data_IF_402295666125
#
_entry.id   IF_402295666125
#
_cell.length_a   1.000
_cell.length_b   1.000
_cell.length_c   1.000
_cell.angle_alpha   90.00
_cell.angle_beta   90.00
_cell.angle_gamma   90.00
#
_symmetry.space_group_name_H-M   'P 1'
#
loop_
_entity.id
_entity.type
_entity.pdbx_description
1 polymer ?
#
# COMPACT_ATOMS: atom_id res chain seq x y z
N UNK A 1 27.28 -0.86 19.59
CA UNK A 1 26.49 -1.74 18.93
C UNK A 1 25.15 -1.17 18.56
N UNK A 2 25.35 -1.21 17.09
CA UNK A 2 24.51 -1.58 15.82
C UNK A 2 23.34 -1.58 15.97
N UNK A 3 22.56 -0.65 14.90
CA UNK A 3 21.09 -0.90 14.35
C UNK A 3 21.34 0.09 13.23
N UNK A 4 22.06 -0.48 11.79
CA UNK A 4 21.69 0.40 10.45
C UNK A 4 20.39 0.80 10.32
N UNK A 5 19.70 1.71 9.91
CA UNK A 5 18.86 1.81 9.16
C UNK A 5 19.08 1.05 7.64
N UNK A 6 18.31 -0.02 7.69
CA UNK A 6 17.71 -0.28 6.58
C UNK A 6 17.44 0.42 5.87
N UNK A 7 18.23 0.51 4.79
CA UNK A 7 18.34 1.36 3.22
C UNK A 7 16.91 0.55 2.52
N UNK A 8 15.63 0.23 2.63
CA UNK A 8 14.71 -0.01 1.73
C UNK A 8 13.44 1.00 1.87
N UNK A 9 14.07 2.77 1.78
CA UNK A 9 12.97 3.34 1.68
C UNK A 9 12.35 3.85 0.43
N UNK A 10 11.35 3.61 -0.07
CA UNK A 10 10.39 4.03 -1.27
C UNK A 10 11.16 5.37 -1.20
N UNK A 11 11.15 6.21 -2.27
CA UNK A 11 11.37 7.43 -2.36
C UNK A 11 10.53 8.05 -1.60
N UNK A 12 10.90 9.08 -1.00
CA UNK A 12 10.47 10.19 -0.01
C UNK A 12 8.91 10.70 -0.33
N UNK A 13 8.93 10.67 -1.55
CA UNK A 13 7.78 11.45 -2.81
C UNK A 13 6.74 10.32 -3.40
N UNK A 14 7.20 9.47 -3.53
CA UNK A 14 6.11 8.14 -3.41
C UNK A 14 5.48 7.93 -2.18
N UNK A 15 6.57 8.03 -1.03
CA UNK A 15 5.81 7.99 0.44
C UNK A 15 3.98 8.59 0.74
N UNK A 16 5.20 9.94 0.38
CA UNK A 16 3.97 10.82 0.30
C UNK A 16 2.87 10.74 -0.51
N UNK A 17 2.78 10.50 -1.69
CA UNK A 17 1.77 10.16 -2.64
C UNK A 17 0.99 9.41 -1.97
N UNK A 18 1.59 7.83 -1.42
CA UNK A 18 0.26 7.01 -1.07
C UNK A 18 -0.09 7.55 0.28
N UNK A 19 0.41 8.21 1.23
CA UNK A 19 -0.27 9.12 2.20
C UNK A 19 -0.91 9.93 2.19
N UNK A 20 -1.22 10.58 0.91
CA UNK A 20 -2.14 11.73 0.67
C UNK A 20 -3.66 10.84 0.09
N UNK A 21 -3.00 9.67 -0.86
CA UNK A 21 -3.96 8.76 -1.40
C UNK A 21 -4.90 7.72 -0.44
N UNK A 22 -4.26 7.62 0.99
CA UNK A 22 -5.30 6.82 2.00
C UNK A 22 -5.75 8.15 2.65
N UNK A 23 -5.25 9.03 2.58
CA UNK A 23 -6.24 9.83 3.44
C UNK A 23 -7.18 10.79 2.43
N UNK A 24 -7.20 10.65 1.29
CA UNK A 24 -8.36 10.97 0.23
C UNK A 24 -8.84 10.35 0.68
N UNK A 25 -8.88 8.79 0.24
CA UNK A 25 -9.52 7.20 -0.08
C UNK A 25 -10.16 7.39 1.20
N UNK A 26 -9.84 7.66 2.50
CA UNK A 26 -10.42 7.45 3.55
C UNK A 26 -11.32 8.38 4.32
N UNK A 27 -11.41 9.71 3.05
CA UNK A 27 -12.65 10.24 3.47
C UNK A 27 -13.62 10.23 2.27
N UNK A 28 -13.44 9.89 1.31
CA UNK A 28 -14.21 9.44 -0.07
C UNK A 28 -14.79 8.21 0.80
N UNK A 29 -14.93 7.61 0.96
CA UNK A 29 -15.15 6.37 1.82
C UNK A 29 -15.63 5.95 3.35
N UNK A 30 -15.28 7.40 3.67
CA UNK A 30 -15.78 7.52 5.48
C UNK A 30 -15.08 6.20 6.22
N UNK A 31 -14.05 5.85 5.83
CA UNK A 31 -13.44 4.74 6.61
C UNK A 31 -12.35 5.53 7.81
N UNK A 32 -11.85 4.67 9.12
CA UNK A 32 -11.01 5.40 9.67
C UNK A 32 -9.51 4.07 9.83
N UNK A 33 -8.88 5.05 9.79
CA UNK A 33 -7.08 3.99 10.06
C UNK A 33 -7.49 3.40 11.60
N UNK A 34 -6.56 2.44 11.53
CA UNK A 34 -5.82 1.36 12.72
C UNK A 34 -5.73 2.72 14.11
N UNK A 35 -6.17 2.23 14.88
CA UNK A 35 -5.76 3.58 15.99
C UNK A 35 -4.46 3.17 16.45
N UNK A 36 -4.03 2.45 15.78
CA UNK A 36 -1.85 1.87 15.64
C UNK A 36 -1.60 2.72 14.46
N UNK A 37 -0.97 3.53 14.60
CA UNK A 37 -0.69 4.59 13.32
C UNK A 37 1.08 3.67 12.62
N UNK A 38 1.53 3.19 13.67
CA UNK A 38 2.86 2.35 12.94
C UNK A 38 2.08 1.11 11.91
N UNK A 39 0.56 0.46 12.48
CA UNK A 39 0.48 0.01 11.32
C UNK A 39 -0.04 0.22 9.62
N UNK A 40 -0.56 1.61 10.41
CA UNK A 40 -1.19 2.27 8.87
C UNK A 40 0.42 2.64 8.10
N UNK A 41 1.51 3.03 8.65
CA UNK A 41 3.12 3.20 8.07
C UNK A 41 3.26 1.88 7.33
N UNK A 42 3.40 0.86 7.91
CA UNK A 42 3.93 -0.28 7.46
C UNK A 42 2.83 -1.08 5.68
N UNK A 43 1.87 -0.69 5.98
CA UNK A 43 0.75 -1.02 5.38
C UNK A 43 1.17 0.42 3.82
N UNK A 44 1.65 1.30 4.26
CA UNK A 44 1.42 2.73 3.17
C UNK A 44 3.13 2.03 2.47
N UNK A 45 4.15 1.77 3.14
CA UNK A 45 5.49 1.40 2.70
C UNK A 45 5.51 -0.04 2.22
N UNK A 46 4.69 -1.31 2.08
CA UNK A 46 4.55 -1.68 1.48
C UNK A 46 4.13 -1.60 0.17
N UNK A 47 3.03 -0.40 -0.08
CA UNK A 47 2.12 0.15 -1.06
C UNK A 47 3.27 0.51 -2.20
N UNK A 48 3.89 1.35 -1.50
CA UNK A 48 4.45 2.12 -2.28
C UNK A 48 5.92 1.47 -2.62
N UNK A 49 6.46 0.21 -2.19
CA UNK A 49 7.38 -0.81 -2.70
C UNK A 49 6.87 -1.33 -3.64
N UNK A 50 5.75 -1.91 -3.90
CA UNK A 50 4.98 -2.75 -4.54
C UNK A 50 4.99 -2.09 -5.84
N UNK A 51 4.55 -0.81 -5.77
CA UNK A 51 4.37 0.03 -6.81
C UNK A 51 5.82 0.30 -7.49
N UNK A 52 6.62 0.83 -6.89
CA UNK A 52 8.00 0.51 -7.74
C UNK A 52 9.03 -0.69 -8.12
N UNK A 53 8.34 -1.90 -7.32
CA UNK A 53 8.87 -3.07 -8.18
C UNK A 53 7.63 -3.79 -9.29
N UNK A 54 6.28 -3.29 -9.33
CA UNK A 54 5.34 -3.94 -10.18
C UNK A 54 5.01 -2.55 -10.55
N UNK A 55 5.20 -1.45 -10.83
CA UNK A 55 4.09 -0.55 -11.48
C UNK A 55 3.25 -0.39 -10.71
N UNK A 56 2.25 -1.54 -9.90
CA UNK A 56 0.53 -0.87 -9.36
C UNK A 56 1.02 -1.40 -7.90
N UNK A 57 0.39 -0.45 -6.94
CA UNK A 57 0.44 -0.49 -5.72
C UNK A 57 -0.35 -2.15 -5.35
N UNK A 58 0.13 -3.00 -5.05
CA UNK A 58 -0.69 -4.34 -4.76
C UNK A 58 -0.65 -4.47 -3.08
N UNK A 59 -1.60 -4.92 -2.68
CA UNK A 59 -1.34 -5.67 -1.47
C UNK A 59 -0.87 -5.69 -0.67
N UNK A 60 -0.07 -5.51 0.55
CA UNK A 60 1.44 -6.09 0.62
C UNK A 60 1.10 -7.18 2.06
N UNK A 61 -0.14 -7.14 2.68
CA UNK A 61 -0.80 -8.15 3.72
C UNK A 61 -1.29 -9.45 3.34
N UNK A 62 -0.58 -9.63 1.92
CA UNK A 62 -0.84 -11.38 1.04
C UNK A 62 -0.02 -11.98 0.41
N UNK A 63 0.57 -13.15 0.60
CA UNK A 63 0.96 -13.66 -0.38
C UNK A 63 0.69 -14.13 -1.29
N UNK A 64 1.27 -13.79 -3.01
CA UNK A 64 1.00 -14.27 -4.06
C UNK A 64 2.17 -15.08 -4.59
N UNK A 65 1.44 -16.18 -5.53
CA UNK A 65 2.49 -17.42 -5.95
C UNK A 65 2.83 -16.72 -7.31
N UNK A 66 2.15 -15.59 -7.97
CA UNK A 66 2.55 -14.80 -9.16
C UNK A 66 2.26 -13.40 -9.37
N UNK A 67 3.34 -12.65 -8.53
CA UNK A 67 2.48 -11.23 -8.38
C UNK A 67 2.45 -10.25 -10.04
N UNK A 68 2.95 -10.37 -10.70
CA UNK A 68 2.57 -9.87 -12.39
C UNK A 68 1.70 -10.46 -12.58
N UNK A 69 1.27 -11.39 -12.76
CA UNK A 69 -0.23 -12.13 -13.31
C UNK A 69 -1.52 -11.54 -12.29
N UNK A 70 -1.42 -11.60 -10.85
CA UNK A 70 -2.13 -10.37 -9.92
C UNK A 70 -2.19 -9.11 -10.52
N UNK A 71 -1.08 -8.35 -10.64
CA UNK A 71 -1.27 -7.05 -10.64
C UNK A 71 -1.81 -6.71 -12.39
N UNK A 72 -1.48 -7.87 -13.00
CA UNK A 72 -2.39 -7.26 -14.84
C UNK A 72 -4.16 -8.23 -14.11
N UNK A 73 -4.19 -8.98 -13.33
CA UNK A 73 -5.93 -9.20 -13.33
C UNK A 73 -6.54 -7.90 -12.15
N UNK A 74 -5.35 -7.21 -12.06
CA UNK A 74 -6.38 -5.66 -10.79
C UNK A 74 -7.40 -5.88 -9.89
N UNK A 75 -7.53 -7.26 -9.21
CA UNK A 75 -7.95 -7.68 -8.34
C UNK A 75 -7.60 -7.16 -6.92
N UNK A 76 -6.36 -7.05 -6.78
CA UNK A 76 -5.55 -6.57 -5.69
C UNK A 76 -5.16 -5.32 -5.52
N UNK A 77 -5.09 -5.19 -6.75
CA UNK A 77 -4.37 -3.58 -6.78
C UNK A 77 -4.91 -2.28 -6.18
N UNK A 78 -4.40 -1.46 -5.50
CA UNK A 78 -5.04 -0.81 -4.17
C UNK A 78 -5.79 0.48 -4.76
N UNK A 79 -6.91 0.85 -4.49
CA UNK A 79 -8.23 -0.05 -3.72
C UNK A 79 -8.88 -1.44 -4.24
N UNK A 80 -8.54 -2.24 -3.39
CA UNK A 80 -8.65 -3.77 -4.46
C UNK A 80 -10.22 -3.50 -4.57
N UNK A 81 -10.66 -4.39 -5.12
CA UNK A 81 -12.25 -4.57 -5.91
C UNK A 81 -13.17 -4.74 -4.45
N UNK A 82 -12.88 -5.69 -3.61
CA UNK A 82 -13.28 -5.83 -2.71
C UNK A 82 -13.98 -4.22 -1.78
N UNK A 83 -12.64 -3.77 -1.82
CA UNK A 83 -12.71 -1.96 -1.05
C UNK A 83 -13.97 -1.12 -1.78
N UNK A 84 -14.18 -1.38 -2.98
CA UNK A 84 -15.23 -0.78 -4.21
C UNK A 84 -16.36 -1.48 -4.75
N UNK A 85 -16.68 -2.70 -4.33
CA UNK A 85 -17.35 -3.36 -3.98
C UNK A 85 -18.84 -3.41 -3.44
N UNK A 86 -19.06 -2.67 -2.19
CA UNK A 86 -19.68 -2.19 -1.42
C UNK A 86 -20.62 -0.79 -1.17
N UNK A 87 -20.42 -0.13 -2.60
CA UNK A 87 -21.01 0.77 -3.07
C UNK A 87 -21.79 0.42 -4.45
#
# INVERSE_FOLDING_TARGET
MTTSPIANQASDSKLEAMQNFAQTYAQRTDTYFCVDPSVTAVVIEGLAKHKEELGAPLCPCRHYEDKEAEVKATFWNCPCVPAWAHK
#
